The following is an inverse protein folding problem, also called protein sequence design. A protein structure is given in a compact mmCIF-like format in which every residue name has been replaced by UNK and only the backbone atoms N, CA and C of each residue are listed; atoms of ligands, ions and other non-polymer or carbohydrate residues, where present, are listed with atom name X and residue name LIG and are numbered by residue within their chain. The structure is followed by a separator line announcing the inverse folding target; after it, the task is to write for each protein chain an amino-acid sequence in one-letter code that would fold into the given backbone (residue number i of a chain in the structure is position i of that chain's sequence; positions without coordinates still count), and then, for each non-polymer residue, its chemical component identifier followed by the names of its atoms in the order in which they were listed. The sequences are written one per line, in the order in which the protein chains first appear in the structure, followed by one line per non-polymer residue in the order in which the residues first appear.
data_IF_446826322196
#
_entry.id   IF_446826322196
#
_cell.length_a   1.000
_cell.length_b   1.000
_cell.length_c   1.000
_cell.angle_alpha   90.00
_cell.angle_beta   90.00
_cell.angle_gamma   90.00
#
_symmetry.space_group_name_H-M   'P 1'
#
loop_
_entity.id
_entity.type
_entity.pdbx_description
1 polymer ?
#
# COMPACT_ATOMS: atom_id res chain seq x y z
N UNK A 1 17.08 -8.67 16.11
CA UNK A 1 15.45 -8.09 15.58
C UNK A 1 14.89 -9.60 15.23
N UNK A 2 13.92 -9.80 15.65
CA UNK A 2 13.63 -10.89 15.40
C UNK A 2 12.20 -10.95 14.23
N UNK A 3 12.75 -11.62 13.38
CA UNK A 3 11.65 -11.21 12.26
C UNK A 3 10.12 -11.91 12.60
N UNK A 4 9.90 -12.22 13.61
CA UNK A 4 8.52 -12.83 14.01
C UNK A 4 8.34 -11.48 14.82
N UNK A 5 8.61 -10.78 15.71
CA UNK A 5 8.38 -9.08 16.35
C UNK A 5 8.03 -8.37 15.04
N UNK A 6 8.81 -8.29 13.93
CA UNK A 6 8.28 -7.59 12.90
C UNK A 6 6.96 -7.76 11.91
N UNK A 7 6.87 -9.14 11.73
CA UNK A 7 5.34 -9.73 11.21
C UNK A 7 4.29 -9.60 12.17
N UNK A 8 4.71 -9.75 13.73
CA UNK A 8 3.57 -9.93 14.71
C UNK A 8 3.07 -8.53 14.36
N UNK A 9 4.00 -7.36 14.45
CA UNK A 9 3.75 -5.68 14.21
C UNK A 9 3.20 -5.51 12.70
N UNK A 10 3.37 -5.93 11.91
CA UNK A 10 2.66 -5.26 10.77
C UNK A 10 1.29 -6.40 10.90
N UNK A 11 1.09 -7.39 11.43
CA UNK A 11 0.02 -8.30 11.36
C UNK A 11 -1.01 -7.27 12.54
N UNK A 12 -0.91 -6.77 13.35
CA UNK A 12 -1.47 -6.05 14.50
C UNK A 12 -1.98 -4.69 13.70
N UNK A 13 -1.23 -4.04 12.90
CA UNK A 13 -1.52 -2.88 12.29
C UNK A 13 -2.17 -3.33 11.18
N UNK A 14 -2.19 -3.91 10.41
CA UNK A 14 -3.12 -4.50 9.27
C UNK A 14 -4.34 -4.50 10.07
N UNK A 15 -4.92 -5.33 11.21
CA UNK A 15 -5.77 -5.64 12.04
C UNK A 15 -6.55 -4.55 12.20
N UNK A 16 -5.70 -3.46 12.41
CA UNK A 16 -6.36 -1.88 13.38
C UNK A 16 -6.49 -1.30 12.21
N UNK A 17 -6.21 -1.10 11.60
CA UNK A 17 -6.31 -0.43 10.22
C UNK A 17 -8.05 -0.91 9.07
N UNK A 18 -7.73 -2.24 9.23
CA UNK A 18 -9.01 -3.28 8.81
C UNK A 18 -10.02 -2.54 9.16
N UNK A 19 -10.58 -2.60 10.92
CA UNK A 19 -11.14 -2.81 11.37
C UNK A 19 -11.25 -1.12 11.48
N UNK A 20 -10.41 -0.25 11.78
CA UNK A 20 -11.23 1.42 11.31
C UNK A 20 -11.67 1.57 10.31
N UNK A 21 -11.43 1.13 9.10
CA UNK A 21 -11.95 1.14 7.94
C UNK A 21 -13.26 0.22 7.88
N UNK A 22 -13.59 -0.98 8.41
CA UNK A 22 -14.83 -1.79 8.79
C UNK A 22 -15.87 -0.43 9.21
N UNK A 23 -15.19 0.71 10.40
CA UNK A 23 -16.04 1.42 10.73
C UNK A 23 -16.59 2.15 10.09
N UNK A 24 -16.14 2.46 8.92
CA UNK A 24 -16.00 3.99 8.12
C UNK A 24 -15.02 4.80 8.92
N UNK A 25 -14.33 5.03 9.68
CA UNK A 25 -13.24 5.58 10.13
C UNK A 25 -11.73 5.37 9.28
N UNK A 26 -11.72 5.99 8.20
CA UNK A 26 -10.91 6.24 7.23
C UNK A 26 -10.13 7.69 7.43
N UNK A 27 -8.90 6.99 7.32
CA UNK A 27 -7.90 8.48 7.09
C UNK A 27 -7.63 9.10 6.10
N UNK A 28 -8.96 9.65 5.64
CA UNK A 28 -9.34 10.63 4.17
C UNK A 28 -8.05 11.33 4.31
N UNK A 29 -7.65 12.38 4.92
CA UNK A 29 -6.44 13.24 4.82
C UNK A 29 -5.11 12.52 4.53
N UNK A 30 -4.54 11.78 4.48
CA UNK A 30 -3.00 11.33 3.80
C UNK A 30 -3.31 11.39 2.48
N UNK A 31 -1.52 11.76 2.30
CA UNK A 31 -1.31 12.44 0.96
C UNK A 31 -1.67 11.28 0.05
N UNK A 32 -1.12 10.10 -0.03
CA UNK A 32 -1.60 9.05 -0.70
C UNK A 32 -2.96 8.99 -1.00
N UNK A 33 -4.04 9.09 -0.35
CA UNK A 33 -5.30 9.22 -0.59
C UNK A 33 -5.52 10.11 -1.06
N UNK A 34 -5.08 11.22 -0.90
CA UNK A 34 -5.67 12.18 -1.40
C UNK A 34 -4.77 11.96 -3.04
N UNK A 35 -3.90 11.93 -3.07
CA UNK A 35 -2.92 11.36 -4.55
C UNK A 35 -3.65 10.68 -5.24
N UNK A 36 -4.51 9.72 -4.34
CA UNK A 36 -5.45 8.53 -5.49
C UNK A 36 -7.05 9.11 -5.38
N UNK A 37 -7.76 10.03 -5.09
CA UNK A 37 -8.92 10.67 -4.90
C UNK A 37 -9.05 11.78 -5.75
N UNK A 38 -7.64 12.58 -6.23
CA UNK A 38 -7.07 13.43 -7.52
C UNK A 38 -7.12 12.42 -8.64
N UNK A 39 -6.40 11.32 -8.54
CA UNK A 39 -6.86 10.56 -9.72
C UNK A 39 -8.22 9.98 -10.13
N UNK A 40 -8.96 9.77 -9.35
CA UNK A 40 -9.83 9.11 -9.56
C UNK A 40 -11.23 9.82 -9.93
N UNK A 41 -11.22 10.89 -9.54
CA UNK A 41 -11.95 12.27 -9.86
C UNK A 41 -11.96 13.46 -10.58
N UNK A 42 -10.22 13.67 -10.99
CA UNK A 42 -9.95 14.69 -11.29
C UNK A 42 -9.30 14.73 -12.91
N UNK A 43 -8.82 12.99 -12.74
CA UNK A 43 -8.00 13.59 -14.33
C UNK A 43 -8.90 12.43 -15.09
N UNK A 44 -9.20 13.26 -16.38
CA UNK A 44 -9.72 12.38 -17.28
C UNK A 44 -9.10 11.31 -17.93
N UNK A 45 -10.10 9.85 -17.59
CA UNK A 45 -9.25 8.59 -18.00
C UNK A 45 -10.12 7.82 -19.06
N UNK A 46 -9.19 7.27 -20.04
CA UNK A 46 -10.36 5.89 -21.11
C UNK A 46 -9.44 4.78 -20.67
N UNK A 47 -10.13 3.81 -21.06
CA UNK A 47 -9.80 2.23 -20.95
C UNK A 47 -8.47 2.18 -21.33
N UNK A 48 -7.60 2.52 -22.04
CA UNK A 48 -6.31 2.40 -22.53
C UNK A 48 -5.15 2.85 -21.06
N UNK A 49 -5.89 4.05 -20.65
CA UNK A 49 -4.61 4.62 -19.93
C UNK A 49 -4.85 3.97 -18.04
N UNK A 50 -6.14 3.94 -18.19
CA UNK A 50 -6.08 3.11 -17.15
C UNK A 50 -5.42 1.73 -16.75
N UNK A 51 -5.41 0.57 -17.90
CA UNK A 51 -4.86 -0.42 -18.48
C UNK A 51 -3.69 0.00 -17.89
N UNK A 52 -2.98 0.59 -17.96
CA UNK A 52 -1.58 1.07 -18.18
C UNK A 52 -1.10 1.40 -17.38
N UNK A 53 -1.98 2.37 -16.04
CA UNK A 53 -1.87 2.86 -14.81
C UNK A 53 -1.94 1.58 -14.09
N UNK A 54 -2.96 1.31 -14.33
CA UNK A 54 -3.05 -0.54 -13.23
C UNK A 54 -1.28 -1.72 -13.61
N UNK A 55 -1.25 -1.60 -14.69
CA UNK A 55 0.49 -2.14 -14.88
C UNK A 55 1.39 -1.78 -14.21
N UNK A 56 1.39 -0.28 -14.00
CA UNK A 56 2.87 0.59 -13.30
C UNK A 56 2.42 0.62 -11.96
N UNK A 57 0.87 -0.12 -10.94
CA UNK A 57 1.12 0.13 -9.83
C UNK A 57 1.24 -1.09 -9.48
N UNK A 58 0.53 -2.01 -10.37
CA UNK A 58 1.41 -3.27 -10.34
C UNK A 58 2.77 -3.70 -9.90
N UNK A 59 3.31 -3.00 -11.01
CA UNK A 59 5.03 -3.23 -11.39
C UNK A 59 5.72 -2.91 -10.02
N UNK A 60 5.44 -1.37 -9.30
CA UNK A 60 5.37 -0.70 -8.27
C UNK A 60 5.09 -1.31 -6.99
N UNK A 61 4.00 -2.14 -6.48
CA UNK A 61 3.58 -2.79 -6.00
C UNK A 61 4.69 -4.16 -5.68
N UNK A 62 4.84 -4.59 -6.79
CA UNK A 62 5.71 -6.00 -6.51
C UNK A 62 7.16 -5.69 -6.63
N UNK A 63 7.80 -4.70 -7.18
CA UNK A 63 8.97 -3.60 -6.58
C UNK A 63 9.24 -3.44 -5.13
N UNK A 64 8.29 -2.78 -4.29
CA UNK A 64 7.92 -2.10 -2.85
C UNK A 64 8.20 -3.67 -2.25
N UNK A 65 7.19 -4.83 -2.48
CA UNK A 65 7.18 -5.93 -1.75
C UNK A 65 9.03 -6.78 -1.86
N UNK A 66 9.19 -6.73 -2.87
CA UNK A 66 10.78 -7.07 -3.07
C UNK A 66 11.61 -6.60 -2.17
N UNK A 67 11.98 -5.00 -2.31
CA UNK A 67 12.81 -4.38 -1.68
C UNK A 67 12.87 -4.36 -0.57
N UNK A 68 11.37 -4.66 0.05
CA UNK A 68 10.87 -4.54 1.67
C UNK A 68 11.73 -6.12 1.99
N UNK A 69 11.37 -7.23 1.31
CA UNK A 69 11.92 -8.04 1.83
C UNK A 69 13.33 -8.54 1.48
N UNK A 70 14.00 -8.15 0.90
CA UNK A 70 15.38 -8.15 0.75
C UNK A 70 16.02 -7.28 1.57
N UNK A 71 15.63 -5.74 2.16
CA UNK A 71 15.98 -5.43 3.26
C UNK A 71 16.08 -6.33 4.51
N UNK A 72 14.38 -6.90 4.64
CA UNK A 72 13.89 -7.89 5.86
C UNK A 72 15.23 -9.18 5.81
N UNK A 73 15.68 -9.82 4.78
CA UNK A 73 16.71 -10.41 4.66
C UNK A 73 18.13 -9.83 5.22
N UNK A 74 18.70 -8.99 4.90
CA UNK A 74 19.62 -8.13 4.88
C UNK A 74 19.75 -7.65 6.41
N UNK A 75 19.14 -7.69 6.95
CA UNK A 75 18.41 -7.26 8.53
C UNK A 75 18.97 -8.07 9.28
N UNK A 76 18.53 -9.24 9.02
CA UNK A 76 18.84 -10.66 10.07
C UNK A 76 19.78 -11.54 9.05
N UNK A 77 20.52 -11.15 8.06
CA UNK A 77 22.09 -12.03 8.11
C UNK A 77 23.26 -11.68 8.77
#
# INVERSE_FOLDING_TARGET
MCIINDITHFVKNGFTVLRHASSGNYEENSPEIEALKREMFFKPSNRHTDTENLRKDRDNVARDVRTAFNNLVLSNG
#
